data_IF_746243749839
#
_entry.id   IF_746243749839
#
_cell.length_a   1.000
_cell.length_b   1.000
_cell.length_c   1.000
_cell.angle_alpha   90.00
_cell.angle_beta   90.00
_cell.angle_gamma   90.00
#
_symmetry.space_group_name_H-M   'P 1'
#
loop_
_entity.id
_entity.type
_entity.pdbx_description
1 polymer ?
#
# COMPACT_ATOMS: atom_id res chain seq x y z
N UNK A 1 -6.97 13.43 -4.74
CA UNK A 1 -6.94 13.12 -3.22
C UNK A 1 -6.78 11.35 -3.31
N UNK A 2 -5.70 10.57 -3.01
CA UNK A 2 -5.48 9.39 -3.02
C UNK A 2 -5.48 8.67 -1.90
N UNK A 3 -6.53 7.44 -1.61
CA UNK A 3 -6.78 7.35 -0.22
C UNK A 3 -6.46 5.49 -0.34
N UNK A 4 -5.71 4.99 0.44
CA UNK A 4 -5.74 3.60 0.68
C UNK A 4 -6.59 2.80 1.73
N UNK A 5 -6.96 1.82 1.36
CA UNK A 5 -8.23 0.85 2.21
C UNK A 5 -7.71 -0.37 2.24
N UNK A 6 -7.43 -1.25 3.40
CA UNK A 6 -7.37 -2.53 3.64
C UNK A 6 -8.72 -3.11 2.90
N UNK A 7 -8.48 -3.80 2.08
CA UNK A 7 -9.78 -4.55 1.34
C UNK A 7 -10.47 -5.54 2.98
N UNK A 8 -9.76 -6.06 3.43
CA UNK A 8 -9.67 -7.25 3.92
C UNK A 8 -10.69 -6.75 5.37
N UNK A 9 -10.71 -5.61 5.53
CA UNK A 9 -11.19 -4.96 6.77
C UNK A 9 -11.88 -3.73 6.36
N UNK A 10 -12.11 -3.32 5.26
CA UNK A 10 -12.71 -2.17 5.07
C UNK A 10 -12.43 -0.67 5.26
N UNK A 11 -11.02 -0.81 5.74
CA UNK A 11 -10.93 0.28 6.92
C UNK A 11 -10.23 1.50 5.75
N UNK A 12 -10.09 2.38 6.01
CA UNK A 12 -9.58 3.48 5.16
C UNK A 12 -8.10 3.51 6.41
N UNK A 13 -6.97 3.44 5.34
CA UNK A 13 -6.13 3.58 6.07
C UNK A 13 -5.20 5.00 6.47
N UNK A 14 -5.33 5.83 5.11
CA UNK A 14 -5.27 6.87 5.29
C UNK A 14 -4.82 7.91 3.53
N UNK A 15 -4.54 8.90 3.42
CA UNK A 15 -4.42 9.84 2.80
C UNK A 15 -2.59 9.46 1.66
N UNK A 16 -2.39 8.93 0.46
CA UNK A 16 -1.09 9.54 -0.02
C UNK A 16 -0.81 10.08 -1.09
N UNK A 17 0.00 10.74 -1.42
CA UNK A 17 0.58 11.36 -2.45
C UNK A 17 0.81 10.63 -4.10
N UNK A 18 0.40 11.46 -4.79
CA UNK A 18 1.00 11.22 -6.33
C UNK A 18 2.43 9.88 -6.32
N UNK A 19 3.59 10.60 -5.76
CA UNK A 19 4.75 10.40 -5.76
C UNK A 19 4.36 8.53 -4.85
N UNK A 20 4.30 8.77 -3.74
CA UNK A 20 3.96 7.52 -2.88
C UNK A 20 3.32 6.57 -3.59
N UNK A 21 2.29 7.23 -4.08
CA UNK A 21 1.44 6.04 -5.18
C UNK A 21 2.33 5.47 -6.27
N UNK A 22 2.82 6.31 -7.05
CA UNK A 22 3.87 6.08 -8.41
C UNK A 22 5.08 4.80 -8.03
N UNK A 23 5.32 5.33 -6.63
CA UNK A 23 6.66 4.29 -5.50
C UNK A 23 6.02 3.02 -5.77
N UNK A 24 4.64 2.79 -5.48
CA UNK A 24 4.00 1.48 -5.08
C UNK A 24 3.62 0.75 -6.02
N UNK A 25 3.40 1.29 -7.46
CA UNK A 25 3.32 1.00 -8.83
C UNK A 25 4.66 0.49 -9.70
N UNK A 26 5.54 1.13 -8.95
CA UNK A 26 7.25 0.67 -9.38
C UNK A 26 7.76 -0.20 -8.63
N UNK A 27 7.22 -0.67 -7.72
CA UNK A 27 7.59 -1.70 -6.57
C UNK A 27 6.95 -3.13 -6.45
N UNK A 28 5.77 -3.09 -7.27
CA UNK A 28 4.32 -4.08 -6.56
C UNK A 28 3.97 -4.58 -8.29
N UNK A 29 4.01 -5.91 -8.46
CA UNK A 29 3.20 -6.09 -9.62
C UNK A 29 1.95 -5.94 -9.92
N UNK A 30 1.52 -5.25 -10.95
CA UNK A 30 0.14 -5.28 -11.36
C UNK A 30 -0.26 -5.73 -12.40
N UNK A 31 -1.90 -6.83 -12.67
CA UNK A 31 -1.75 -8.42 -13.33
C UNK A 31 -2.60 -7.22 -14.27
N UNK A 32 -2.92 -6.28 -14.77
CA UNK A 32 -3.57 -5.18 -15.28
C UNK A 32 -3.23 -3.99 -15.29
N UNK A 33 -3.24 -2.89 -16.40
CA UNK A 33 -3.11 -1.37 -15.92
C UNK A 33 -4.12 -0.82 -15.36
N UNK A 34 -5.06 -1.50 -15.02
CA UNK A 34 -6.25 -0.98 -14.47
C UNK A 34 -6.29 -1.23 -13.03
N UNK A 35 -5.72 -2.35 -12.64
CA UNK A 35 -5.31 -2.51 -11.25
C UNK A 35 -4.89 -1.79 -10.02
N UNK A 36 -6.03 -1.59 -9.31
CA UNK A 36 -6.12 -0.92 -8.23
C UNK A 36 -5.95 -1.12 -6.64
N UNK A 37 -5.42 -2.35 -6.41
CA UNK A 37 -4.88 -3.39 -5.09
C UNK A 37 -4.11 -4.07 -5.45
N UNK A 38 -2.90 -4.04 -4.27
CA UNK A 38 -1.83 -4.98 -3.81
C UNK A 38 -2.14 -5.98 -3.11
N UNK A 39 -1.82 -7.14 -3.18
CA UNK A 39 -1.17 -7.81 -2.11
C UNK A 39 -0.33 -7.78 -1.15
N UNK A 40 0.34 -7.81 0.56
CA UNK A 40 1.60 -6.97 0.97
C UNK A 40 1.36 -8.31 2.15
N UNK A 41 2.59 -8.30 2.18
CA UNK A 41 3.06 -9.26 3.30
C UNK A 41 4.29 -8.43 4.04
N UNK A 42 4.17 -9.13 5.42
CA UNK A 42 5.66 -8.12 6.49
C UNK A 42 7.13 -8.44 5.28
N UNK A 43 7.45 -9.07 4.35
CA UNK A 43 8.84 -9.11 3.79
C UNK A 43 8.49 -8.21 2.68
N UNK A 44 7.41 -8.22 2.15
CA UNK A 44 7.29 -7.23 1.15
C UNK A 44 7.00 -5.74 1.97
N UNK A 45 6.70 -5.57 2.85
CA UNK A 45 7.09 -4.15 3.73
C UNK A 45 8.08 -3.99 4.17
N UNK A 46 8.99 -4.77 4.32
CA UNK A 46 10.53 -4.31 4.36
C UNK A 46 11.38 -4.21 3.75
N UNK A 47 11.09 -5.12 2.19
CA UNK A 47 11.22 -4.95 0.98
C UNK A 47 11.22 -3.40 0.48
N UNK A 48 10.08 -2.79 0.51
CA UNK A 48 9.69 -1.89 0.33
C UNK A 48 10.67 -0.64 0.88
N UNK A 49 10.85 -0.41 2.20
CA UNK A 49 11.86 0.38 3.23
C UNK A 49 13.15 0.04 2.97
N UNK A 50 13.67 -1.27 2.69
CA UNK A 50 14.77 -1.36 1.91
C UNK A 50 15.20 -0.57 0.74
N UNK A 51 14.00 -0.46 -0.44
CA UNK A 51 14.01 0.10 -1.73
C UNK A 51 13.53 1.84 -1.13
N UNK A 52 13.44 1.83 0.16
CA UNK A 52 13.45 3.86 0.32
C UNK A 52 11.96 4.02 -0.13
N UNK A 53 11.34 3.47 0.25
CA UNK A 53 9.61 3.73 0.77
C UNK A 53 9.78 4.72 1.73
N UNK A 54 8.95 6.18 1.14
CA UNK A 54 8.92 7.00 2.11
C UNK A 54 8.30 6.47 3.14
N UNK A 55 8.84 7.36 4.65
CA UNK A 55 8.27 6.82 5.94
C UNK A 55 7.05 7.01 6.04
N UNK A 56 6.20 7.75 5.81
CA UNK A 56 5.39 8.27 5.87
C UNK A 56 3.84 7.20 5.63
N UNK A 57 4.23 6.47 4.02
CA UNK A 57 3.35 5.49 3.24
C UNK A 57 3.82 4.06 3.94
N UNK A 58 5.34 4.01 4.65
CA UNK A 58 5.40 2.80 5.09
C UNK A 58 4.48 2.77 6.64
N UNK A 59 4.76 3.88 7.28
CA UNK A 59 4.04 3.73 8.76
C UNK A 59 2.23 2.96 8.88
N UNK A 60 1.73 3.84 7.59
CA UNK A 60 0.25 3.60 7.14
C UNK A 60 0.26 2.22 7.16
N UNK A 61 0.96 1.75 5.76
CA UNK A 61 0.80 0.23 5.53
C UNK A 61 0.95 -0.62 6.71
N UNK A 62 1.95 -0.48 7.41
CA UNK A 62 2.30 -1.21 9.01
C UNK A 62 0.91 -1.10 9.53
N UNK A 63 0.64 0.20 10.01
CA UNK A 63 -0.76 0.54 11.37
C UNK A 63 -2.02 -0.19 10.26
N UNK A 64 -2.26 -0.29 8.94
CA UNK A 64 -3.33 -0.82 8.25
C UNK A 64 -2.73 -2.93 8.02
N UNK A 65 -1.84 -3.38 8.16
CA UNK A 65 -1.46 -4.56 8.63
C UNK A 65 -1.63 -4.97 10.21
N UNK A 66 -1.60 -4.46 11.14
CA UNK A 66 -1.32 -4.53 12.60
C UNK A 66 -1.15 -5.50 13.03
N UNK A 67 -1.47 -6.42 13.58
CA UNK A 67 -1.23 -7.90 13.46
C UNK A 67 -1.17 -9.14 12.92
N UNK A 68 -1.96 -8.91 11.39
CA UNK A 68 -1.92 -9.51 10.61
C UNK A 68 -0.42 -10.06 9.78
N UNK A 69 -0.27 -11.45 9.31
CA UNK A 69 0.53 -11.64 8.39
C UNK A 69 0.86 -11.15 6.60
N UNK A 70 -0.12 -10.78 6.18
CA UNK A 70 -0.75 -10.36 4.76
C UNK A 70 -2.00 -9.23 4.67
N UNK A 71 -1.88 -8.83 3.83
CA UNK A 71 -3.23 -7.77 3.59
C UNK A 71 -3.46 -7.38 2.46
N UNK A 72 -4.88 -7.54 1.39
CA UNK A 72 -4.76 -6.64 0.02
C UNK A 72 -5.36 -4.85 0.78
N UNK A 73 -4.18 -4.02 -0.10
CA UNK A 73 -4.64 -3.07 0.13
C UNK A 73 -5.01 -2.31 -1.62
N UNK A 74 -6.31 -1.51 -1.38
CA UNK A 74 -6.57 -1.17 -2.60
C UNK A 74 -6.60 0.90 -2.71
N UNK A 75 -6.25 1.44 -3.73
CA UNK A 75 -5.90 2.67 -4.26
C UNK A 75 -7.43 3.14 -4.36
N UNK A 76 -7.69 4.60 -4.19
CA UNK A 76 -8.61 5.54 -4.75
C UNK A 76 -8.70 7.14 -4.96
N UNK A 77 -8.87 7.44 -6.38
CA UNK A 77 -8.43 9.06 -6.60
C UNK A 77 -10.23 9.55 -5.94
N UNK A 78 -10.12 10.43 -5.38
CA UNK A 78 -11.38 11.30 -4.85
C UNK A 78 -10.94 12.91 -4.66
#
# INVERSE_FOLDING_TARGET
MIVLTNKDTGIELGKITEAQLQFLVDQLEEESPTDTDYWLNRAELEILKENGADPELLALLEQGMGEAEDMEVSWARR
#
